data_IF_593501770612
#
_entry.id   IF_593501770612
#
_cell.length_a   1.000
_cell.length_b   1.000
_cell.length_c   1.000
_cell.angle_alpha   90.00
_cell.angle_beta   90.00
_cell.angle_gamma   90.00
#
_symmetry.space_group_name_H-M   'P 1'
#
loop_
_entity.id
_entity.type
_entity.pdbx_description
1 polymer ?
#
# COMPACT_ATOMS: atom_id res chain seq x y z
N UNK A 1 11.26 16.58 -22.85
CA UNK A 1 11.19 16.88 -21.47
C UNK A 1 11.85 17.07 -20.81
N UNK A 2 12.69 16.83 -19.81
CA UNK A 2 13.59 16.04 -19.20
C UNK A 2 12.91 15.57 -17.77
N UNK A 3 12.58 14.13 -17.70
CA UNK A 3 12.49 13.78 -16.90
C UNK A 3 11.84 14.46 -15.63
N UNK A 4 11.08 14.62 -15.05
CA UNK A 4 11.81 14.77 -13.60
C UNK A 4 12.09 13.82 -12.45
N UNK A 5 12.98 15.06 -12.25
CA UNK A 5 14.24 13.96 -11.27
C UNK A 5 13.90 13.46 -9.84
N UNK A 6 12.64 13.93 -9.90
CA UNK A 6 11.51 13.00 -8.44
C UNK A 6 10.58 13.60 -8.69
N UNK A 7 9.52 13.03 -7.67
CA UNK A 7 8.01 13.64 -6.90
C UNK A 7 8.03 13.70 -5.48
N UNK A 8 7.38 15.03 -5.45
CA UNK A 8 7.06 15.14 -4.30
C UNK A 8 5.89 14.33 -3.52
N UNK A 9 6.39 14.15 -2.62
CA UNK A 9 5.47 13.15 -1.45
C UNK A 9 5.33 13.57 -0.24
N UNK A 10 4.44 13.97 0.61
CA UNK A 10 4.67 13.98 2.14
C UNK A 10 5.73 14.76 2.68
N UNK A 11 5.80 15.94 1.62
CA UNK A 11 6.82 17.61 1.64
C UNK A 11 8.35 16.60 1.58
N UNK A 12 8.46 15.53 0.75
CA UNK A 12 9.70 14.77 0.54
C UNK A 12 9.91 14.90 -1.06
N UNK A 13 11.28 14.92 -1.49
CA UNK A 13 11.14 14.13 -3.17
C UNK A 13 11.71 12.95 -3.16
N UNK A 14 10.79 12.51 -3.97
CA UNK A 14 11.12 10.89 -4.00
C UNK A 14 11.73 11.07 -5.08
N UNK A 15 12.68 9.60 -5.90
CA UNK A 15 13.01 9.88 -7.06
C UNK A 15 12.16 8.91 -7.67
N UNK A 16 12.06 8.95 -9.09
CA UNK A 16 11.06 8.01 -10.13
C UNK A 16 11.75 7.64 -11.24
N UNK A 17 11.72 6.46 -11.07
CA UNK A 17 12.05 5.68 -12.79
C UNK A 17 10.95 5.14 -13.30
N UNK A 18 11.38 5.44 -14.67
CA UNK A 18 10.33 4.30 -15.66
C UNK A 18 10.04 3.32 -15.04
N UNK A 19 8.75 2.74 -15.16
CA UNK A 19 8.27 1.34 -14.45
C UNK A 19 8.40 1.49 -13.56
N UNK A 20 7.86 2.23 -12.54
CA UNK A 20 7.40 2.46 -11.56
C UNK A 20 6.17 3.22 -11.22
N UNK A 21 5.79 2.66 -10.32
CA UNK A 21 3.95 4.04 -10.50
C UNK A 21 4.69 5.03 -9.45
N UNK A 22 4.31 6.33 -9.86
CA UNK A 22 4.76 7.61 -9.35
C UNK A 22 3.89 7.91 -8.18
N UNK A 23 4.12 8.65 -7.40
CA UNK A 23 3.71 8.56 -6.09
C UNK A 23 2.46 9.95 -5.98
N UNK A 24 1.65 9.22 -5.79
CA UNK A 24 -0.28 10.43 -5.80
C UNK A 24 -0.48 11.01 -4.87
N UNK A 25 -0.82 12.11 -5.02
CA UNK A 25 -1.78 12.76 -3.56
C UNK A 25 -2.33 12.34 -2.45
N UNK A 26 -3.31 11.56 -3.45
CA UNK A 26 -4.12 10.72 -2.30
C UNK A 26 -3.83 9.44 -1.60
N UNK A 27 -2.56 9.36 -1.99
CA UNK A 27 -1.67 8.18 -1.06
C UNK A 27 -1.06 9.02 0.01
N UNK A 28 -0.90 9.64 -0.06
CA UNK A 28 -0.53 10.81 1.49
C UNK A 28 -1.54 10.45 2.76
N UNK A 29 -2.58 10.78 1.91
CA UNK A 29 -4.19 10.54 3.03
C UNK A 29 -3.74 9.24 3.71
N UNK A 30 -3.85 8.32 2.80
CA UNK A 30 -3.37 7.09 3.54
C UNK A 30 -2.34 7.07 4.64
N UNK A 31 -1.28 7.43 4.59
CA UNK A 31 0.05 7.44 5.33
C UNK A 31 -0.83 7.95 6.48
N UNK A 32 -1.12 9.16 6.36
CA UNK A 32 -1.20 10.37 7.71
C UNK A 32 -2.55 9.80 8.40
N UNK A 33 -3.27 9.15 7.95
CA UNK A 33 -4.60 8.22 8.45
C UNK A 33 -3.80 6.74 9.30
N UNK A 34 -2.99 6.01 8.72
CA UNK A 34 -2.15 4.89 8.89
C UNK A 34 -1.16 5.49 10.79
N UNK A 35 -0.57 6.70 10.80
CA UNK A 35 0.44 7.20 11.67
C UNK A 35 -0.62 7.85 12.87
N UNK A 36 -1.67 8.15 12.56
CA UNK A 36 -2.62 8.69 13.70
C UNK A 36 -3.82 8.04 14.23
N UNK A 37 -3.43 6.28 13.96
CA UNK A 37 -4.50 5.61 14.27
C UNK A 37 -3.23 5.11 16.08
N UNK A 38 -4.99 5.45 17.19
CA UNK A 38 -4.31 5.18 18.27
C UNK A 38 -3.48 4.39 18.80
N UNK A 39 -3.86 2.90 18.43
CA UNK A 39 -2.90 1.87 18.76
C UNK A 39 -1.58 1.80 18.47
N UNK A 40 -1.08 2.55 17.41
CA UNK A 40 0.41 2.78 17.06
C UNK A 40 1.11 3.49 18.39
N UNK A 41 0.30 4.42 19.39
CA UNK A 41 1.35 5.09 20.40
C UNK A 41 1.14 4.33 21.71
N UNK A 42 0.77 3.13 21.80
CA UNK A 42 1.26 2.10 23.02
C UNK A 42 1.75 0.66 22.46
N UNK A 43 2.30 1.01 20.98
CA UNK A 43 3.44 -0.08 20.39
C UNK A 43 4.61 0.61 20.94
N UNK A 44 5.83 -0.28 21.51
CA UNK A 44 7.58 0.28 21.58
C UNK A 44 7.92 0.11 20.17
N UNK A 45 7.83 -0.95 19.07
CA UNK A 45 8.44 -1.14 18.01
C UNK A 45 7.36 -1.45 17.18
N UNK A 46 6.56 -0.87 16.37
CA UNK A 46 5.77 -1.33 15.63
C UNK A 46 6.05 -1.75 14.23
N UNK A 47 5.55 -2.83 13.95
CA UNK A 47 6.06 -3.37 12.90
C UNK A 47 5.30 -3.82 11.30
N UNK A 48 5.40 -2.70 11.13
CA UNK A 48 4.76 -2.70 9.51
C UNK A 48 5.16 -3.16 8.06
N UNK A 49 4.12 -4.01 7.34
CA UNK A 49 4.64 -4.26 6.08
C UNK A 49 3.92 -3.21 5.17
N UNK A 50 4.66 -2.95 3.94
CA UNK A 50 3.84 -1.87 2.66
C UNK A 50 3.89 -3.40 1.45
N UNK A 51 2.69 -4.00 1.01
CA UNK A 51 3.15 -4.86 0.19
C UNK A 51 2.72 -3.71 -1.58
N UNK A 52 3.53 -4.14 -2.38
CA UNK A 52 3.66 -4.18 -3.56
C UNK A 52 4.59 -2.42 -3.28
N UNK A 53 5.34 -2.34 -2.70
CA UNK A 53 5.92 -0.63 -2.35
C UNK A 53 6.16 0.28 -3.77
N UNK A 54 6.26 -0.47 -4.48
CA UNK A 54 6.90 0.63 -5.92
C UNK A 54 8.14 1.33 -5.79
N UNK A 55 8.06 3.02 -5.38
CA UNK A 55 8.90 3.51 -5.25
C UNK A 55 9.35 3.49 -3.39
N UNK A 56 8.06 3.21 -2.60
CA UNK A 56 8.92 3.36 -1.13
C UNK A 56 8.42 3.94 -0.79
N UNK A 57 7.74 4.94 -1.38
CA UNK A 57 6.90 5.91 -0.54
C UNK A 57 5.87 6.06 0.34
N UNK A 58 5.43 4.57 0.42
CA UNK A 58 4.29 4.58 1.71
C UNK A 58 5.17 4.15 3.21
N UNK A 59 6.06 3.17 2.86
CA UNK A 59 7.13 2.24 3.46
C UNK A 59 8.01 2.72 4.41
N UNK A 60 8.54 4.55 3.57
CA UNK A 60 9.31 5.32 3.64
C UNK A 60 8.99 6.62 4.96
N UNK A 61 7.37 6.66 4.01
CA UNK A 61 6.86 7.86 4.85
C UNK A 61 6.27 7.22 6.14
N UNK A 62 5.86 5.86 6.56
CA UNK A 62 5.23 5.70 7.69
C UNK A 62 6.61 5.31 8.86
N UNK A 63 8.00 4.82 7.99
CA UNK A 63 8.71 4.71 8.83
C UNK A 63 9.35 6.25 9.62
N UNK A 64 8.98 7.75 9.14
CA UNK A 64 9.11 8.74 9.39
C UNK A 64 8.13 9.45 10.16
N UNK A 65 7.21 8.81 9.97
CA UNK A 65 5.99 9.30 10.92
C UNK A 65 5.59 9.00 12.26
N UNK A 66 5.81 7.18 11.99
CA UNK A 66 5.64 6.37 13.38
C UNK A 66 7.28 6.10 14.09
N UNK A 67 7.59 6.74 15.31
CA UNK A 67 8.39 6.52 16.21
C UNK A 67 9.04 4.69 15.97
N UNK A 68 9.84 4.69 16.31
CA UNK A 68 10.63 3.30 16.07
C UNK A 68 10.19 2.30 15.28
N UNK A 69 9.03 2.60 14.22
CA UNK A 69 8.45 1.39 13.26
C UNK A 69 9.70 0.56 12.25
N UNK A 70 9.19 -0.59 12.55
CA UNK A 70 10.50 -1.78 11.57
C UNK A 70 9.37 -1.75 10.39
N UNK A 71 9.58 -1.08 9.25
CA UNK A 71 9.14 -1.47 8.18
C UNK A 71 9.95 -2.45 7.21
N UNK A 72 9.06 -3.43 6.74
CA UNK A 72 9.28 -4.01 5.64
C UNK A 72 8.39 -3.60 4.03
N UNK A 73 9.00 -3.81 3.04
CA UNK A 73 8.53 -3.53 1.77
C UNK A 73 8.62 -4.69 0.84
N UNK A 74 7.41 -5.12 0.24
CA UNK A 74 7.79 -5.88 -0.23
C UNK A 74 6.90 -5.18 -2.21
N UNK A 75 7.95 -6.08 -2.97
CA UNK A 75 7.50 -5.90 -4.48
C UNK A 75 8.04 -7.06 -5.88
N UNK A 76 7.54 -7.09 -6.46
CA UNK A 76 8.26 -8.18 -7.16
C UNK A 76 8.40 -7.73 -8.37
N UNK A 77 9.14 -6.26 -8.35
CA UNK A 77 9.51 -5.86 -9.84
C UNK A 77 10.76 -5.46 -9.23
N UNK A 78 12.38 -5.93 -10.00
CA UNK A 78 13.25 -5.23 -9.69
C UNK A 78 13.79 -3.93 -9.53
N UNK A 79 12.37 -3.10 -10.29
CA UNK A 79 12.74 -1.40 -10.39
C UNK A 79 12.60 -1.25 -9.60
N UNK A 80 10.98 -1.23 -8.80
CA UNK A 80 10.74 -1.05 -7.53
C UNK A 80 11.87 -1.29 -6.37
N UNK A 81 12.34 -3.14 -6.26
CA UNK A 81 13.35 -2.85 -5.47
C UNK A 81 14.52 -1.82 -5.42
N UNK A 82 14.69 -1.64 -6.72
CA UNK A 82 16.15 -1.30 -6.18
C UNK A 82 15.68 0.84 -6.21
N UNK A 83 14.68 0.92 -6.61
CA UNK A 83 14.37 2.51 -6.53
C UNK A 83 13.30 2.48 -5.19
N UNK A 84 13.53 1.83 -4.31
CA UNK A 84 12.92 2.09 -2.73
C UNK A 84 14.00 1.78 -2.20
N UNK A 85 14.79 1.00 -2.18
CA UNK A 85 15.84 1.54 -1.66
C UNK A 85 16.97 2.24 -2.05
N UNK A 86 16.64 3.02 -3.10
CA UNK A 86 17.41 3.94 -3.24
C UNK A 86 17.03 5.48 -2.57
N UNK A 87 15.25 5.72 -2.79
CA UNK A 87 14.73 6.42 -1.86
C UNK A 87 14.85 6.05 -0.06
N UNK A 88 14.52 5.25 0.04
CA UNK A 88 14.80 5.09 2.06
C UNK A 88 16.67 5.61 1.70
N UNK A 89 17.50 4.95 1.02
CA UNK A 89 19.16 5.83 1.61
C UNK A 89 18.82 7.07 1.59
N UNK A 90 18.53 7.58 0.39
CA UNK A 90 18.82 9.36 0.30
C UNK A 90 17.98 9.92 1.29
N UNK A 91 16.62 9.67 1.69
CA UNK A 91 15.90 9.57 3.25
C UNK A 91 16.58 9.08 4.45
N UNK A 92 17.46 8.73 4.73
CA UNK A 92 18.19 8.37 5.99
C UNK A 92 17.14 7.18 6.61
N UNK A 93 16.64 6.50 5.82
CA UNK A 93 15.09 5.67 6.73
C UNK A 93 15.82 3.99 6.44
N UNK A 94 16.07 3.57 7.62
CA UNK A 94 16.28 1.87 7.61
C UNK A 94 14.76 1.07 7.10
N UNK A 95 14.90 0.65 6.33
CA UNK A 95 13.75 -0.24 5.40
C UNK A 95 14.54 -1.40 4.55
N UNK A 96 13.88 -2.18 5.39
CA UNK A 96 13.52 -3.69 4.56
C UNK A 96 13.27 -3.86 3.43
N UNK A 97 14.07 -4.16 2.52
CA UNK A 97 13.08 -4.32 1.12
C UNK A 97 13.56 -5.53 0.67
N UNK A 98 12.50 -6.49 0.12
CA UNK A 98 12.27 -7.91 0.25
C UNK A 98 11.51 -8.43 -1.04
N UNK A 99 11.82 -8.83 -2.30
CA UNK A 99 11.07 -9.30 -3.38
C UNK A 99 10.81 -10.36 -2.85
N UNK A 100 9.22 -10.33 -3.56
CA UNK A 100 8.38 -10.83 -2.95
C UNK A 100 6.61 -10.83 -3.40
N UNK A 101 6.21 -11.80 -4.12
CA UNK A 101 5.12 -12.02 -5.00
C UNK A 101 3.76 -12.06 -3.95
N UNK A 102 3.13 -10.88 -3.49
CA UNK A 102 1.54 -10.43 -3.16
C UNK A 102 0.59 -11.71 -3.05
N UNK A 103 0.46 -12.25 -4.39
CA UNK A 103 -0.16 -13.06 -4.67
C UNK A 103 0.47 -15.15 -4.57
N UNK A 104 1.91 -14.89 -4.04
CA UNK A 104 2.40 -16.31 -3.58
C UNK A 104 2.74 -16.11 -2.13
N UNK A 105 2.25 -15.01 -1.42
CA UNK A 105 2.32 -14.80 0.09
C UNK A 105 3.24 -15.80 0.98
N UNK A 106 4.37 -15.50 1.97
CA UNK A 106 4.71 -16.50 2.81
C UNK A 106 3.27 -17.12 3.76
N UNK A 107 3.76 -18.12 4.56
CA UNK A 107 2.78 -18.62 5.81
C UNK A 107 3.45 -17.54 6.61
N UNK A 108 3.33 -16.64 7.12
CA UNK A 108 3.53 -15.91 7.99
C UNK A 108 2.62 -15.86 9.42
N UNK A 109 2.79 -16.01 10.25
CA UNK A 109 1.77 -16.07 11.75
C UNK A 109 2.10 -14.76 12.78
N UNK A 110 0.61 -13.75 13.06
CA UNK A 110 0.79 -12.95 13.97
C UNK A 110 2.34 -11.70 13.42
N UNK A 111 2.68 -11.74 12.86
CA UNK A 111 4.10 -11.06 12.12
C UNK A 111 3.92 -9.65 12.61
N UNK A 112 2.92 -8.68 11.66
CA UNK A 112 2.55 -7.42 11.83
C UNK A 112 1.69 -6.88 12.44
N UNK A 113 1.85 -5.78 12.82
CA UNK A 113 1.11 -4.75 13.68
C UNK A 113 -0.30 -3.77 12.20
N UNK A 114 0.72 -3.72 11.34
CA UNK A 114 0.25 -2.74 10.13
C UNK A 114 0.57 -3.68 8.68
N UNK A 115 -0.79 -3.84 7.97
CA UNK A 115 -0.46 -4.52 6.73
C UNK A 115 -1.16 -3.35 5.83
N UNK A 116 -0.12 -2.63 4.71
CA UNK A 116 -0.91 -1.45 3.98
C UNK A 116 -0.28 -1.99 2.66
N UNK A 117 -1.09 -1.71 1.38
CA UNK A 117 -0.85 -1.93 0.07
C UNK A 117 -2.02 -0.65 -0.61
N UNK A 118 -1.36 -0.56 -1.63
CA UNK A 118 -1.30 0.23 -2.92
C UNK A 118 -1.26 -0.71 -4.11
N UNK A 119 -1.90 -1.38 -4.46
CA UNK A 119 -2.37 -2.68 -5.14
C UNK A 119 -2.41 -2.35 -6.61
N UNK A 120 -2.29 -2.66 -7.84
CA UNK A 120 -2.69 -2.52 -9.09
C UNK A 120 -4.29 -2.37 -8.83
N UNK A 121 -5.23 -1.56 -9.29
CA UNK A 121 -6.71 -1.38 -9.20
C UNK A 121 -7.50 -1.23 -10.54
N UNK A 122 -6.67 -0.84 -11.30
CA UNK A 122 -7.54 0.22 -13.11
C UNK A 122 -7.43 -1.58 -13.88
N UNK A 123 -8.72 -1.38 -13.98
CA UNK A 123 -9.79 -2.19 -15.14
C UNK A 123 -9.11 -2.14 -16.66
N UNK A 124 -9.26 -2.68 -17.65
CA UNK A 124 -8.84 -2.10 -18.51
C UNK A 124 -9.82 -1.63 -19.58
N UNK A 125 -10.95 -1.43 -18.47
CA UNK A 125 -12.54 -0.10 -19.02
C UNK A 125 -12.10 1.41 -18.63
N UNK A 126 -11.53 1.56 -17.61
CA UNK A 126 -10.89 2.43 -17.45
C UNK A 126 -9.33 2.92 -18.02
N UNK A 127 -8.71 2.07 -18.61
CA UNK A 127 -7.79 2.53 -18.84
C UNK A 127 -8.14 3.29 -20.38
N UNK A 128 -8.94 2.89 -21.11
CA UNK A 128 -9.53 4.31 -22.11
C UNK A 128 -9.69 5.40 -21.74
N UNK A 129 -10.09 5.93 -20.52
CA UNK A 129 -10.47 7.62 -20.18
C UNK A 129 -9.21 7.77 -19.21
N UNK A 130 -7.88 7.27 -18.86
CA UNK A 130 -6.82 7.35 -18.79
C UNK A 130 -5.58 8.63 -19.58
N UNK A 131 -4.69 9.75 -18.81
CA UNK A 131 -3.89 10.22 -19.54
C UNK A 131 -3.15 9.90 -20.46
N UNK A 132 -2.31 10.15 -21.55
CA UNK A 132 -1.34 9.47 -22.29
C UNK A 132 -0.05 9.13 -21.29
N UNK A 133 -0.20 10.67 -20.55
CA UNK A 133 1.02 10.27 -19.80
C UNK A 133 1.51 8.81 -18.93
N UNK A 134 0.18 8.81 -18.12
CA UNK A 134 0.22 7.34 -17.46
C UNK A 134 0.47 5.99 -18.04
N UNK A 135 0.00 6.15 -18.96
CA UNK A 135 -0.15 4.82 -20.00
C UNK A 135 1.68 4.69 -20.93
N UNK A 136 2.27 5.67 -21.30
CA UNK A 136 3.13 5.65 -21.97
C UNK A 136 4.60 5.79 -20.67
N UNK A 137 4.39 5.98 -19.58
CA UNK A 137 5.38 6.00 -18.51
C UNK A 137 5.72 5.28 -17.36
N UNK A 138 4.25 4.93 -16.86
CA UNK A 138 4.30 3.99 -16.02
C UNK A 138 4.20 2.41 -16.07
N UNK A 139 4.49 1.30 -15.82
CA UNK A 139 4.13 -0.01 -16.07
C UNK A 139 2.82 -0.71 -16.10
N UNK A 140 2.21 -1.54 -16.97
CA UNK A 140 0.95 -1.90 -17.09
C UNK A 140 0.50 -2.43 -15.97
N UNK A 141 1.81 -3.50 -15.07
CA UNK A 141 1.28 -3.93 -14.04
C UNK A 141 1.26 -3.85 -12.58
N UNK A 142 1.36 -2.23 -12.73
CA UNK A 142 1.85 -1.60 -11.37
C UNK A 142 0.26 -0.65 -11.70
N UNK A 143 -0.37 -0.69 -12.33
CA UNK A 143 -1.79 0.00 -12.61
C UNK A 143 -2.83 -1.03 -12.82
N UNK A 144 -2.95 -1.91 -13.66
CA UNK A 144 -3.80 -2.81 -14.31
C UNK A 144 -4.00 -4.08 -13.67
N UNK A 145 -5.61 -4.46 -14.43
CA UNK A 145 -5.65 -5.63 -13.25
C UNK A 145 -6.54 -6.27 -14.32
N UNK A 146 -6.81 -7.58 -14.53
CA UNK A 146 -7.52 -8.43 -15.42
C UNK A 146 -8.96 -7.85 -15.04
N UNK A 147 -9.77 -7.77 -16.34
CA UNK A 147 -11.37 -7.66 -16.23
C UNK A 147 -12.06 -8.09 -15.18
N UNK A 148 -12.00 -9.99 -15.63
CA UNK A 148 -13.13 -10.64 -15.20
C UNK A 148 -12.29 -11.06 -13.51
N UNK A 149 -10.94 -10.28 -12.80
CA UNK A 149 -10.40 -10.50 -11.67
C UNK A 149 -10.30 -9.14 -11.01
N UNK A 150 -10.96 -8.36 -11.20
CA UNK A 150 -10.71 -6.63 -10.49
C UNK A 150 -9.90 -6.89 -9.20
N UNK A 151 -10.47 -7.66 -8.41
CA UNK A 151 -10.06 -7.86 -6.97
C UNK A 151 -8.79 -8.92 -6.64
N UNK A 152 -7.85 -9.35 -7.62
CA UNK A 152 -7.41 -10.37 -7.58
C UNK A 152 -5.88 -10.15 -6.09
N UNK A 153 -5.44 -8.85 -6.36
CA UNK A 153 -4.28 -8.57 -5.06
C UNK A 153 -4.96 -8.32 -3.58
N UNK A 154 -6.31 -7.72 -4.05
CA UNK A 154 -7.00 -7.64 -2.74
C UNK A 154 -7.20 -9.16 -2.17
N UNK A 155 -8.06 -9.71 -2.60
CA UNK A 155 -8.12 -11.18 -1.67
C UNK A 155 -6.93 -11.71 -1.64
N UNK A 156 -5.89 -11.55 -1.81
CA UNK A 156 -4.46 -12.55 -1.99
C UNK A 156 -3.62 -11.91 -0.93
N UNK A 157 -4.11 -10.37 -0.78
CA UNK A 157 -3.14 -9.96 0.25
C UNK A 157 -4.71 -9.64 1.52
N UNK A 158 -5.58 -9.71 1.78
CA UNK A 158 -6.58 -10.15 2.61
C UNK A 158 -6.52 -11.43 2.94
N UNK A 159 -6.60 -12.65 2.75
CA UNK A 159 -5.87 -14.02 2.94
C UNK A 159 -4.51 -13.96 3.62
N UNK A 160 -3.67 -13.42 3.23
CA UNK A 160 -2.55 -13.57 3.68
C UNK A 160 -2.49 -12.62 5.55
N UNK A 161 -3.11 -11.42 5.53
CA UNK A 161 -3.58 -10.48 6.38
C UNK A 161 -3.84 -11.30 7.44
N UNK A 162 -5.03 -11.90 7.58
CA UNK A 162 -5.30 -13.05 8.16
C UNK A 162 -5.06 -13.76 9.43
N UNK A 163 -3.80 -13.77 8.64
CA UNK A 163 -3.00 -14.96 9.96
C UNK A 163 -1.86 -14.16 10.06
N UNK A 164 -1.31 -13.30 9.26
CA UNK A 164 -0.39 -12.52 8.98
C UNK A 164 -0.11 -11.29 10.35
N UNK A 165 -1.05 -10.91 10.21
CA UNK A 165 -1.49 -9.80 11.26
C UNK A 165 -1.37 -9.87 12.95
N UNK A 166 -1.11 -9.74 13.80
CA UNK A 166 -1.37 -10.08 15.18
C UNK A 166 -2.93 -9.67 15.47
N UNK A 167 -3.56 -10.02 16.91
CA UNK A 167 -5.01 -9.61 17.06
C UNK A 167 -4.94 -8.63 17.31
N UNK A 168 -5.77 -7.90 16.79
CA UNK A 168 -6.08 -5.93 17.03
C UNK A 168 -5.29 -5.68 15.93
N UNK A 169 -4.21 -6.08 15.07
CA UNK A 169 -3.66 -5.66 14.12
C UNK A 169 -4.31 -5.16 12.84
N UNK A 170 -4.19 -4.35 12.15
CA UNK A 170 -5.16 -3.55 11.24
C UNK A 170 -4.45 -3.72 9.49
N UNK A 171 -4.96 -4.11 8.47
CA UNK A 171 -4.83 -3.90 7.27
C UNK A 171 -5.64 -2.97 6.40
N UNK A 172 -4.81 -2.08 5.79
CA UNK A 172 -5.34 -0.37 5.44
C UNK A 172 -4.86 -0.92 3.51
N UNK A 173 -5.85 -0.40 2.63
CA UNK A 173 -5.62 -0.55 1.25
C UNK A 173 -5.95 0.69 0.76
N UNK A 174 -5.38 1.21 -0.34
CA UNK A 174 -5.56 2.25 -1.47
C UNK A 174 -7.20 1.21 -2.45
N UNK A 175 -7.99 2.32 -2.68
CA UNK A 175 -9.17 1.16 -3.26
C UNK A 175 -9.21 2.24 -4.59
N UNK A 176 -9.86 1.22 -5.61
CA UNK A 176 -10.51 1.80 -6.81
C UNK A 176 -12.16 1.93 -6.12
N UNK A 177 -12.47 3.18 -6.17
CA UNK A 177 -13.71 4.00 -5.86
C UNK A 177 -14.83 2.88 -6.46
N UNK A 178 -14.80 2.50 -7.38
CA UNK A 178 -15.91 1.38 -8.02
C UNK A 178 -16.12 0.27 -7.20
N UNK A 179 -15.39 -0.51 -6.31
CA UNK A 179 -15.22 -1.62 -5.56
C UNK A 179 -15.26 -1.26 -4.62
N UNK A 180 -15.85 -0.19 -3.58
CA UNK A 180 -16.14 0.03 -2.69
C UNK A 180 -17.30 -0.64 -1.34
N UNK A 181 -18.22 -1.67 -2.04
CA UNK A 181 -19.16 -2.14 -1.84
C UNK A 181 -18.39 -3.45 -1.39
N UNK A 182 -17.78 -4.21 -2.57
CA UNK A 182 -17.05 -5.33 -3.00
C UNK A 182 -15.63 -5.54 -1.61
N UNK A 183 -15.21 -4.43 -1.48
CA UNK A 183 -13.95 -4.42 -0.60
C UNK A 183 -14.33 -4.36 1.10
N UNK A 184 -15.64 -3.61 1.58
CA UNK A 184 -15.93 -4.13 2.57
C UNK A 184 -16.41 -5.25 2.71
N UNK A 185 -17.69 -5.88 1.97
CA UNK A 185 -17.72 -7.27 2.04
C UNK A 185 -16.36 -8.17 2.40
N UNK A 186 -15.52 -8.08 1.04
CA UNK A 186 -14.18 -8.81 1.62
C UNK A 186 -13.66 -8.97 2.68
N UNK A 187 -12.99 -7.34 3.18
CA UNK A 187 -12.81 -7.65 4.54
C UNK A 187 -13.36 -8.48 5.85
N UNK A 188 -14.98 -8.03 5.50
CA UNK A 188 -15.98 -8.70 6.48
C UNK A 188 -15.79 -10.05 6.54
N UNK A 189 -16.17 -11.05 5.40
CA UNK A 189 -16.25 -11.92 5.15
C UNK A 189 -15.27 -13.30 5.73
N UNK A 190 -13.90 -11.79 5.14
CA UNK A 190 -12.91 -11.93 5.80
C UNK A 190 -12.04 -12.49 7.32
N UNK A 191 -13.26 -11.91 8.17
CA UNK A 191 -13.27 -11.51 9.77
C UNK A 191 -12.94 -10.65 9.85
N UNK A 192 -12.45 -9.68 9.39
CA UNK A 192 -12.21 -8.33 9.86
C UNK A 192 -13.33 -7.89 10.44
N UNK A 193 -13.07 -6.69 11.83
CA UNK A 193 -13.74 -5.90 12.12
C UNK A 193 -13.59 -4.32 11.61
N UNK A 194 -14.52 -3.22 12.56
CA UNK A 194 -14.04 -1.88 12.57
C UNK A 194 -13.70 -1.37 11.05
N UNK A 195 -14.70 -2.32 10.12
CA UNK A 195 -14.41 -1.45 8.67
C UNK A 195 -14.92 0.14 8.79
N UNK A 196 -13.64 0.78 8.12
CA UNK A 196 -14.16 2.03 8.10
C UNK A 196 -13.48 2.59 6.48
N UNK A 197 -13.72 3.32 5.76
CA UNK A 197 -13.40 4.15 4.96
C UNK A 197 -13.38 5.63 5.21
N UNK A 198 -11.92 6.02 4.04
CA UNK A 198 -11.52 7.11 4.12
C UNK A 198 -11.56 7.78 3.20
N UNK A 199 -12.37 9.22 2.93
CA UNK A 199 -12.57 9.73 1.57
C UNK A 199 -11.14 10.52 1.65
N UNK A 200 -10.84 10.53 -0.13
CA UNK A 200 -9.83 11.00 0.00
C UNK A 200 -9.60 13.01 -0.40
N UNK A 201 -8.77 14.05 -0.57
CA UNK A 201 -8.46 14.70 -0.28
C UNK A 201 -9.17 15.65 -1.63
N UNK A 202 -9.69 14.62 -2.27
CA UNK A 202 -10.56 14.89 -3.86
C UNK A 202 -11.74 14.36 -3.84
N UNK A 203 -12.55 14.17 -1.69
CA UNK A 203 -13.83 13.80 -2.21
C UNK A 203 -14.40 12.51 -2.71
N UNK A 204 -12.89 11.35 -2.71
CA UNK A 204 -13.83 9.86 -3.25
C UNK A 204 -13.21 8.76 -1.91
N UNK A 205 -13.98 7.98 -2.40
CA UNK A 205 -13.89 6.82 -0.84
C UNK A 205 -12.76 5.86 -1.88
N UNK A 206 -11.90 6.33 -0.94
CA UNK A 206 -10.53 6.15 -1.76
C UNK A 206 -9.14 4.68 -0.97
N UNK A 207 -9.57 4.75 0.70
CA UNK A 207 -9.27 4.28 1.52
C UNK A 207 -9.94 3.56 2.26
N UNK A 208 -9.43 2.21 2.77
CA UNK A 208 -10.44 1.57 3.92
C UNK A 208 -9.40 0.68 4.70
N UNK A 209 -9.85 0.10 5.97
CA UNK A 209 -9.21 -0.14 6.97
C UNK A 209 -10.11 -1.49 7.68
N UNK A 210 -9.53 -2.54 7.66
CA UNK A 210 -9.79 -3.29 8.61
C UNK A 210 -9.02 -3.92 9.57
N UNK A 211 -9.70 -4.46 11.12
CA UNK A 211 -8.90 -4.51 12.03
C UNK A 211 -9.22 -6.09 12.41
N UNK A 212 -7.63 -6.61 12.79
CA UNK A 212 -8.25 -8.39 12.80
C UNK A 212 -8.85 -8.93 14.47
N UNK A 213 -10.13 -9.53 14.17
CA UNK A 213 -10.44 -9.51 15.49
C UNK A 213 -9.53 -10.17 16.42
N UNK A 214 -9.84 -9.77 17.93
CA UNK A 214 -9.42 -10.48 19.13
C UNK A 214 -10.14 -11.67 18.92
N UNK A 215 -9.47 -13.13 19.15
CA UNK A 215 -9.99 -14.09 19.30
C UNK A 215 -10.39 -14.35 21.41
N UNK A 216 -11.87 -14.22 21.03
CA UNK A 216 -12.01 -14.73 22.22
C UNK A 216 -11.90 -15.98 23.46
#
# INVERSE_FOLDING_TARGET
PPNPIGSWFTNRLFKVHSGVLIPRPETEDLCYWIAEQPTLSSLSNPKILDIGTGSGCIAITLSQLIKNAQTTAWDIAPEALSLAKENAKAMNVSLEVVEQDALNAPCDNEKWDIVVSNPPYITPKEQSEMEANVLQFEPNCALFVPENNPLIFYKAITHYAQKALVQGGALFFEINPLFVSEMKSLLAESGFADIEVLIDRFGKERHVKGVKKWLN
#
